data_IF_573312887836
#
_entry.id   IF_573312887836
#
_cell.length_a   1.000
_cell.length_b   1.000
_cell.length_c   1.000
_cell.angle_alpha   90.00
_cell.angle_beta   90.00
_cell.angle_gamma   90.00
#
_symmetry.space_group_name_H-M   'P 1'
#
loop_
_entity.id
_entity.type
_entity.pdbx_description
1 polymer ?
#
# COMPACT_ATOMS: atom_id res chain seq x y z
N UNK A 1 -18.65 4.39 -38.72
CA UNK A 1 -18.46 3.97 -37.74
C UNK A 1 -17.02 4.18 -36.87
N UNK A 2 -17.06 4.54 -36.03
CA UNK A 2 -15.93 4.89 -35.27
C UNK A 2 -15.39 3.32 -34.64
N UNK A 3 -14.20 2.63 -35.02
CA UNK A 3 -13.42 1.60 -34.33
C UNK A 3 -13.31 1.76 -33.29
N UNK A 4 -14.09 1.52 -31.90
CA UNK A 4 -13.98 1.90 -30.68
C UNK A 4 -12.01 1.10 -30.26
N UNK A 5 -11.32 2.63 -30.29
CA UNK A 5 -9.71 1.80 -29.51
C UNK A 5 -9.85 1.48 -28.68
N UNK A 6 -10.02 -0.02 -28.47
CA UNK A 6 -9.80 -0.46 -26.87
C UNK A 6 -8.80 -0.06 -26.31
N UNK A 7 -8.66 1.31 -25.50
CA UNK A 7 -8.04 1.51 -24.52
C UNK A 7 -7.33 0.67 -23.97
N UNK A 8 -5.99 0.39 -23.93
CA UNK A 8 -5.30 -0.72 -23.26
C UNK A 8 -5.21 -0.58 -21.67
N UNK A 9 -6.10 -1.38 -21.29
CA UNK A 9 -5.98 -1.93 -19.70
C UNK A 9 -4.43 -1.84 -19.53
N UNK A 10 -3.84 -0.63 -18.53
CA UNK A 10 -2.86 -0.34 -18.46
C UNK A 10 -2.82 -0.69 -16.56
N UNK A 11 -2.22 -1.28 -15.42
CA UNK A 11 -1.95 -1.73 -14.85
C UNK A 11 -0.47 -1.84 -13.88
N UNK A 12 -0.40 -1.67 -13.34
CA UNK A 12 1.08 -1.96 -12.52
C UNK A 12 0.43 -2.98 -10.82
N UNK A 13 0.99 -4.16 -10.99
CA UNK A 13 1.69 -4.50 -9.34
C UNK A 13 2.98 -4.45 -9.08
N UNK A 14 2.76 -4.32 -7.89
CA UNK A 14 4.11 -4.48 -7.64
C UNK A 14 3.71 -5.03 -5.65
N UNK A 15 5.02 -5.46 -5.09
CA UNK A 15 5.01 -6.00 -3.38
C UNK A 15 5.70 -5.20 -2.83
N UNK A 16 5.55 -5.11 -1.53
CA UNK A 16 6.24 -4.31 -0.88
C UNK A 16 6.74 -5.54 0.52
N UNK A 17 7.61 -6.10 0.47
CA UNK A 17 7.85 -6.79 1.26
C UNK A 17 8.10 -6.22 3.24
N UNK A 18 7.71 -6.98 3.30
CA UNK A 18 7.76 -6.81 5.31
C UNK A 18 6.27 -6.89 5.76
N UNK A 19 5.90 -6.79 6.98
CA UNK A 19 4.97 -7.04 7.79
C UNK A 19 4.19 -5.16 7.41
N UNK A 20 3.11 -5.29 7.14
CA UNK A 20 1.92 -4.25 6.94
C UNK A 20 2.25 -3.45 8.17
N UNK A 21 2.56 -1.93 7.77
CA UNK A 21 2.69 -0.87 8.29
C UNK A 21 1.74 0.38 8.14
N UNK A 22 1.03 1.04 9.28
CA UNK A 22 0.39 2.24 9.29
C UNK A 22 0.83 3.62 9.34
N UNK A 23 0.42 4.52 9.18
CA UNK A 23 1.11 5.93 9.10
C UNK A 23 0.77 6.54 10.31
N UNK A 24 2.26 6.12 11.17
CA UNK A 24 2.33 6.56 12.24
C UNK A 24 1.89 8.43 12.78
N UNK A 25 1.42 8.50 13.53
CA UNK A 25 1.10 10.05 14.12
C UNK A 25 2.28 10.79 14.17
N UNK A 26 2.48 12.54 13.73
CA UNK A 26 3.65 13.21 14.15
C UNK A 26 3.40 13.46 15.54
N UNK A 27 4.46 13.28 16.15
CA UNK A 27 4.34 13.59 17.53
C UNK A 27 4.72 15.36 17.53
N UNK A 28 4.27 15.74 17.90
CA UNK A 28 4.15 16.87 18.60
C UNK A 28 5.04 17.83 19.85
N UNK A 29 6.04 18.59 20.01
CA UNK A 29 6.56 18.26 21.40
C UNK A 29 7.14 20.16 21.21
N UNK A 30 7.08 20.88 22.47
CA UNK A 30 7.66 22.27 22.53
C UNK A 30 9.22 22.02 22.41
N UNK A 31 10.11 22.43 21.55
CA UNK A 31 11.53 22.36 21.51
C UNK A 31 11.73 23.69 21.84
N UNK A 32 12.45 23.90 23.24
CA UNK A 32 12.63 25.27 24.26
C UNK A 32 14.10 25.82 23.33
N UNK A 33 14.68 25.27 22.91
CA UNK A 33 15.93 26.05 22.02
C UNK A 33 15.06 27.12 20.75
N UNK A 34 14.20 26.19 20.21
CA UNK A 34 13.76 27.06 18.99
C UNK A 34 12.38 27.61 19.55
N UNK A 35 11.75 27.64 20.85
CA UNK A 35 10.75 28.39 21.61
C UNK A 35 9.84 28.34 20.97
N UNK A 36 9.63 27.36 20.20
CA UNK A 36 8.32 26.59 19.20
C UNK A 36 7.94 25.71 19.28
N UNK A 37 6.68 25.33 18.82
CA UNK A 37 5.99 23.52 18.85
C UNK A 37 6.77 23.00 17.49
N UNK A 38 7.33 21.80 17.55
CA UNK A 38 7.89 21.06 16.34
C UNK A 38 7.24 19.69 16.16
N UNK A 39 6.76 19.43 15.30
CA UNK A 39 6.93 17.80 14.50
C UNK A 39 7.59 17.40 14.11
N UNK A 40 7.37 16.05 14.63
CA UNK A 40 8.23 14.58 13.97
C UNK A 40 7.72 13.86 13.29
N UNK A 41 7.75 13.10 12.23
CA UNK A 41 7.04 11.66 11.65
C UNK A 41 8.45 10.52 12.23
N UNK A 42 7.48 10.02 12.54
CA UNK A 42 8.82 8.77 13.04
C UNK A 42 9.40 8.06 12.15
N UNK A 43 10.61 7.70 12.32
CA UNK A 43 11.70 7.00 11.15
C UNK A 43 10.91 5.73 10.79
N UNK A 44 10.48 5.21 11.07
CA UNK A 44 9.96 4.17 10.39
C UNK A 44 9.06 3.88 9.71
N UNK A 45 8.14 5.22 9.66
CA UNK A 45 6.79 5.53 8.52
C UNK A 45 7.55 6.05 7.83
N UNK A 46 8.59 7.03 7.62
CA UNK A 46 9.50 7.60 6.57
C UNK A 46 9.88 6.04 5.59
N UNK A 47 10.87 5.41 6.44
CA UNK A 47 11.48 4.30 5.81
C UNK A 47 10.95 3.28 4.97
N UNK A 48 9.35 3.28 5.60
CA UNK A 48 8.43 2.68 4.70
C UNK A 48 8.13 2.96 3.59
N UNK A 49 7.77 4.50 3.68
CA UNK A 49 6.98 5.49 2.40
C UNK A 49 8.19 5.21 1.40
N UNK A 50 9.49 5.43 1.90
CA UNK A 50 10.58 5.72 0.99
C UNK A 50 10.79 4.11 -0.28
N UNK A 51 10.50 2.44 0.96
CA UNK A 51 10.63 1.70 0.08
C UNK A 51 9.52 0.85 -0.90
N UNK A 52 8.14 2.25 -0.42
CA UNK A 52 7.14 1.42 -1.29
C UNK A 52 7.19 2.86 -2.76
N UNK A 53 8.08 3.79 -2.48
CA UNK A 53 8.13 4.50 -3.56
C UNK A 53 9.44 3.61 -4.64
N UNK A 54 10.63 3.09 -3.83
CA UNK A 54 11.74 2.27 -4.59
C UNK A 54 10.74 1.09 -5.86
N UNK A 55 10.09 0.66 -4.74
CA UNK A 55 9.63 -0.88 -5.12
C UNK A 55 8.75 -0.90 -6.57
N UNK A 56 7.70 0.79 -6.46
CA UNK A 56 6.97 0.86 -7.47
C UNK A 56 7.87 1.30 -8.83
N UNK A 57 8.81 2.03 -8.57
CA UNK A 57 9.48 2.84 -10.06
C UNK A 57 10.31 1.55 -10.07
N UNK A 58 11.23 0.58 -9.46
CA UNK A 58 11.29 -0.87 -9.91
C UNK A 58 10.53 -1.73 -10.78
N UNK A 59 9.79 -1.82 -10.65
CA UNK A 59 8.73 -2.42 -11.36
C UNK A 59 8.44 -1.76 -12.58
N UNK A 60 7.85 -0.21 -12.45
CA UNK A 60 7.79 0.73 -13.58
C UNK A 60 8.53 0.58 -14.58
N UNK A 61 9.84 0.77 -14.18
CA UNK A 61 10.57 0.17 -14.95
C UNK A 61 10.96 -1.08 -15.54
N UNK A 62 10.80 -2.22 -15.43
CA UNK A 62 11.18 -3.12 -15.77
C UNK A 62 9.85 -3.60 -16.67
N UNK A 63 9.03 -3.23 -16.38
CA UNK A 63 7.43 -3.04 -17.23
C UNK A 63 7.42 -1.97 -18.84
N UNK A 64 8.02 -1.45 -18.83
CA UNK A 64 8.79 -0.99 -19.39
C UNK A 64 7.58 0.20 -19.36
N UNK A 65 6.72 0.36 -18.63
CA UNK A 65 5.70 1.69 -18.26
C UNK A 65 6.30 3.11 -17.88
N UNK A 66 6.08 4.08 -18.37
CA UNK A 66 6.44 5.45 -18.25
C UNK A 66 6.33 5.75 -16.58
N UNK A 67 5.81 5.13 -15.63
CA UNK A 67 5.43 4.92 -14.19
C UNK A 67 4.85 6.11 -14.01
N UNK A 68 3.66 6.40 -14.72
CA UNK A 68 2.97 8.06 -14.25
C UNK A 68 1.62 7.89 -15.15
N UNK A 69 0.76 7.82 -14.11
CA UNK A 69 -0.87 8.00 -14.63
C UNK A 69 -1.27 9.75 -14.41
N UNK A 70 -1.22 10.38 -15.93
CA UNK A 70 -1.26 11.72 -15.67
C UNK A 70 -3.00 12.03 -15.35
N UNK A 71 -3.74 13.24 -15.64
CA UNK A 71 -5.18 13.06 -15.28
C UNK A 71 -6.16 12.19 -15.21
N UNK A 72 -6.07 10.67 -15.53
CA UNK A 72 -6.81 9.73 -15.63
C UNK A 72 -7.92 9.25 -14.20
N UNK A 73 -8.93 8.93 -14.10
CA UNK A 73 -9.15 7.90 -13.32
C UNK A 73 -9.08 6.59 -13.11
N UNK A 74 -8.53 6.42 -11.47
CA UNK A 74 -7.65 5.09 -11.19
C UNK A 74 -8.66 4.29 -10.17
N UNK A 75 -8.42 3.13 -10.81
CA UNK A 75 -8.77 1.50 -9.56
C UNK A 75 -7.21 1.46 -8.84
N UNK A 76 -7.38 1.37 -7.32
CA UNK A 76 -6.16 0.87 -6.45
C UNK A 76 -7.02 -0.03 -5.74
N UNK A 77 -6.15 -1.19 -5.71
CA UNK A 77 -6.38 -2.53 -4.96
C UNK A 77 -4.99 -2.92 -3.99
N UNK A 78 -5.04 -3.02 -3.00
CA UNK A 78 -4.30 -3.01 -1.80
C UNK A 78 -4.89 -4.12 -0.95
N UNK A 79 -3.68 -5.45 -0.95
CA UNK A 79 -3.97 -6.54 0.46
C UNK A 79 -2.56 -6.62 0.60
N UNK A 80 -2.69 -6.63 2.24
CA UNK A 80 -2.38 -6.26 3.22
C UNK A 80 -2.09 -7.82 3.95
N UNK A 81 -0.76 -8.67 4.02
CA UNK A 81 -0.73 -9.67 4.19
C UNK A 81 0.31 -10.12 5.40
N UNK A 82 -0.29 -10.04 7.01
CA UNK A 82 -0.08 -10.21 8.12
C UNK A 82 0.28 -11.53 8.25
N UNK A 83 1.73 -11.51 8.90
CA UNK A 83 2.04 -12.62 9.82
C UNK A 83 1.04 -13.62 10.85
N UNK A 84 1.11 -14.78 10.94
CA UNK A 84 0.54 -16.17 11.57
C UNK A 84 1.71 -15.83 12.66
N UNK A 85 0.94 -15.62 14.28
CA UNK A 85 1.59 -15.63 15.48
C UNK A 85 2.26 -16.74 15.94
N UNK A 86 3.46 -17.15 16.01
CA UNK A 86 3.92 -18.58 15.96
C UNK A 86 3.38 -18.96 17.65
N UNK A 87 2.63 -18.50 18.36
CA UNK A 87 1.97 -19.07 19.34
C UNK A 87 0.36 -19.78 18.80
N UNK A 88 0.48 -19.46 17.73
CA UNK A 88 -1.18 -20.22 17.21
C UNK A 88 -1.32 -21.53 17.42
N UNK A 89 -2.52 -22.04 17.35
CA UNK A 89 -2.80 -23.44 17.23
C UNK A 89 -2.87 -23.95 16.11
N UNK A 90 -2.28 -25.54 16.00
CA UNK A 90 -2.70 -25.70 14.17
C UNK A 90 -3.94 -25.52 13.36
N UNK A 91 -4.97 -26.05 14.51
CA UNK A 91 -6.15 -25.59 13.70
C UNK A 91 -6.92 -24.11 13.82
N UNK A 92 -6.05 -23.03 14.18
CA UNK A 92 -6.51 -21.59 13.70
C UNK A 92 -5.42 -21.51 12.80
N UNK A 93 -4.30 -21.89 12.29
CA UNK A 93 -3.67 -21.41 11.36
C UNK A 93 -3.65 -21.65 10.15
N UNK A 94 -4.63 -23.51 10.35
CA UNK A 94 -5.56 -23.61 9.47
C UNK A 94 -6.41 -22.38 8.64
N UNK A 95 -6.97 -22.03 9.43
CA UNK A 95 -8.45 -21.02 9.28
C UNK A 95 -7.67 -20.12 8.46
N UNK A 96 -6.99 -19.23 9.75
CA UNK A 96 -5.97 -18.11 8.90
C UNK A 96 -5.60 -18.38 7.73
N UNK A 97 -4.45 -19.38 7.20
CA UNK A 97 -4.54 -19.53 5.91
C UNK A 97 -5.03 -19.69 4.53
N UNK A 98 -6.38 -20.27 5.15
CA UNK A 98 -7.81 -20.67 4.19
C UNK A 98 -8.50 -19.19 3.88
N UNK A 99 -8.34 -18.35 4.71
CA UNK A 99 -9.15 -16.76 4.71
C UNK A 99 -10.37 -17.00 5.81
N UNK A 100 -10.80 -18.16 6.47
CA UNK A 100 -12.14 -17.92 7.35
C UNK A 100 -11.50 -17.44 8.26
N UNK A 101 -10.39 -17.18 8.84
CA UNK A 101 -10.05 -16.07 10.02
C UNK A 101 -8.62 -14.89 9.46
N UNK A 102 -9.79 -13.62 9.36
CA UNK A 102 -8.74 -12.55 9.05
C UNK A 102 -7.98 -11.35 9.82
N UNK A 103 -7.46 -11.41 9.75
CA UNK A 103 -6.64 -9.97 10.72
C UNK A 103 -7.43 -9.31 11.38
N UNK A 104 -7.89 -8.80 12.57
CA UNK A 104 -8.55 -7.97 13.05
C UNK A 104 -7.72 -6.82 13.97
N UNK A 105 -6.13 -6.61 13.77
CA UNK A 105 -5.48 -5.72 14.59
C UNK A 105 -4.65 -4.69 13.59
N UNK A 106 -4.49 -4.04 14.05
CA UNK A 106 -3.34 -3.05 13.30
C UNK A 106 -2.43 -3.32 12.50
N UNK A 107 -1.98 -2.80 11.38
CA UNK A 107 -2.25 -1.12 11.37
C UNK A 107 -4.53 -1.88 10.66
N UNK A 108 -4.67 -0.48 10.50
CA UNK A 108 -6.18 0.09 10.19
C UNK A 108 -6.42 -0.42 8.65
N UNK A 109 -7.40 -0.66 7.98
CA UNK A 109 -7.21 -0.89 6.54
C UNK A 109 -7.65 1.19 6.22
N UNK A 110 -8.02 1.79 6.86
CA UNK A 110 -7.92 3.06 6.17
C UNK A 110 -6.88 3.55 6.17
N UNK A 111 -5.57 3.27 7.67
CA UNK A 111 -4.33 4.04 7.72
C UNK A 111 -3.33 3.29 6.50
N UNK A 112 -3.40 1.42 5.99
CA UNK A 112 -2.84 1.45 5.19
C UNK A 112 -3.15 1.88 4.08
N UNK A 113 -4.36 2.22 3.15
CA UNK A 113 -4.73 2.80 2.56
C UNK A 113 -4.12 4.33 2.05
N UNK A 114 -4.62 4.97 2.94
CA UNK A 114 -3.52 6.57 3.29
C UNK A 114 -1.98 6.60 2.98
N UNK A 115 -1.31 5.56 3.76
CA UNK A 115 -0.10 4.99 3.65
C UNK A 115 0.31 5.21 2.39
N UNK A 116 -0.16 4.54 1.79
CA UNK A 116 -0.10 3.45 0.16
C UNK A 116 -0.27 4.69 -0.84
N UNK A 117 -1.40 5.54 -0.19
CA UNK A 117 -1.53 6.82 -1.22
C UNK A 117 -0.73 7.74 -0.96
N UNK A 118 -0.18 8.19 0.08
CA UNK A 118 0.36 9.14 0.22
C UNK A 118 2.19 9.10 -0.39
N UNK A 119 2.43 7.46 -0.08
CA UNK A 119 3.72 7.24 -1.09
C UNK A 119 3.57 6.96 -2.74
N UNK A 120 2.35 6.79 -3.04
CA UNK A 120 2.36 6.81 -4.54
C UNK A 120 2.10 8.27 -4.70
N UNK A 121 1.48 9.10 -4.10
CA UNK A 121 1.47 10.54 -4.57
C UNK A 121 2.50 11.45 -5.28
N UNK A 122 2.52 11.75 -6.56
CA UNK A 122 3.61 12.42 -7.69
C UNK A 122 4.84 11.40 -7.82
N UNK A 123 4.37 10.04 -7.51
CA UNK A 123 4.99 8.96 -8.20
C UNK A 123 4.21 8.28 -9.55
N UNK A 124 3.32 7.79 -9.02
CA UNK A 124 2.30 7.30 -9.62
C UNK A 124 1.32 7.50 -10.85
N UNK A 125 1.30 8.73 -9.90
CA UNK A 125 0.17 9.47 -10.55
C UNK A 125 -0.57 10.96 -10.03
N UNK A 126 -0.85 12.30 -10.10
CA UNK A 126 -0.18 13.33 -10.34
C UNK A 126 -1.29 13.39 -8.58
N UNK A 127 -2.49 13.40 -8.58
CA UNK A 127 -2.57 13.63 -7.24
C UNK A 127 -3.78 12.09 -6.52
N UNK A 128 -3.35 12.14 -5.28
CA UNK A 128 -4.71 10.44 -5.08
C UNK A 128 -6.35 10.94 -5.07
N UNK A 129 -6.28 11.84 -5.71
CA UNK A 129 -8.00 12.44 -6.07
C UNK A 129 -8.25 11.71 -7.16
N UNK A 130 -7.51 11.48 -7.95
CA UNK A 130 -7.59 10.25 -9.14
C UNK A 130 -7.92 9.44 -8.75
N UNK A 131 -8.15 8.64 -8.08
CA UNK A 131 -8.33 7.01 -7.41
C UNK A 131 -9.80 7.35 -6.93
N UNK A 132 -10.61 6.62 -7.78
CA UNK A 132 -12.50 6.42 -7.99
C UNK A 132 -12.75 5.46 -7.25
N UNK A 133 -11.60 4.36 -7.77
CA UNK A 133 -12.62 3.03 -7.03
C UNK A 133 -10.90 2.82 -6.11
N UNK A 134 -11.68 2.13 -5.06
CA UNK A 134 -10.77 1.47 -3.93
C UNK A 134 -10.72 -0.04 -3.57
N UNK A 135 -9.82 -1.10 -3.38
CA UNK A 135 -10.20 -2.50 -2.77
C UNK A 135 -8.69 -2.27 -2.22
N UNK A 136 -9.49 -2.67 -0.93
CA UNK A 136 -8.79 -3.01 0.33
C UNK A 136 -9.00 -4.51 1.05
N UNK A 137 -8.23 -5.20 1.66
CA UNK A 137 -8.28 -6.63 2.08
C UNK A 137 -7.08 -6.63 2.79
N UNK A 138 -7.40 -7.18 4.18
CA UNK A 138 -6.55 -8.00 4.97
C UNK A 138 -6.22 -9.27 4.96
N UNK A 139 -5.36 -9.99 5.06
CA UNK A 139 -5.25 -11.43 5.44
C UNK A 139 -4.08 -12.07 6.06
N UNK A 140 -3.93 -13.55 6.14
CA UNK A 140 -3.01 -13.88 7.04
C UNK A 140 -2.02 -14.33 5.59
N UNK A 141 -0.78 -14.24 6.09
CA UNK A 141 -0.29 -15.54 5.13
C UNK A 141 -0.41 -17.00 4.74
N UNK A 142 -0.08 -17.75 3.74
CA UNK A 142 -0.59 -19.06 3.30
C UNK A 142 0.70 -19.49 4.11
N UNK A 143 0.18 -20.85 3.30
CA UNK A 143 2.29 -21.96 3.83
C UNK A 143 3.05 -21.41 2.68
N UNK A 144 4.39 -21.11 3.72
CA UNK A 144 5.50 -20.86 2.73
C UNK A 144 5.49 -19.27 2.16
N UNK A 145 4.46 -18.71 2.54
CA UNK A 145 4.28 -16.76 2.50
C UNK A 145 4.90 -16.33 3.58
N UNK A 146 5.50 -15.49 3.13
CA UNK A 146 6.04 -14.15 4.05
C UNK A 146 4.88 -12.59 4.34
N UNK A 147 5.40 -12.11 5.29
CA UNK A 147 4.38 -11.09 4.78
C UNK A 147 4.58 -10.06 4.24
N UNK A 148 4.12 -9.46 3.77
CA UNK A 148 3.76 -8.41 2.46
C UNK A 148 2.83 -7.26 2.12
N UNK A 149 2.55 -6.37 1.82
CA UNK A 149 1.70 -5.65 0.73
C UNK A 149 1.74 -5.98 -0.89
N UNK A 150 0.49 -6.21 -1.18
CA UNK A 150 0.58 -6.22 -2.74
C UNK A 150 -0.55 -5.10 -2.94
N UNK A 151 0.06 -3.97 -3.97
CA UNK A 151 -0.37 -2.46 -4.45
C UNK A 151 -0.37 -2.79 -5.99
N UNK A 152 -1.63 -2.58 -6.74
CA UNK A 152 -2.21 -2.33 -7.98
C UNK A 152 -2.33 -1.59 -8.45
N UNK A 153 -2.53 -0.28 -9.24
CA UNK A 153 -2.98 0.53 -9.66
C UNK A 153 -3.66 0.50 -11.34
N UNK A 154 -4.24 0.62 -11.57
CA UNK A 154 -4.92 0.70 -12.59
C UNK A 154 -5.79 1.44 -13.50
N UNK A 155 -5.97 1.69 -14.53
CA UNK A 155 -6.70 2.78 -15.07
C UNK A 155 -8.04 2.26 -15.18
N UNK A 156 -8.96 3.29 -15.14
CA UNK A 156 -10.74 2.39 -15.14
C UNK A 156 -10.78 2.40 -16.60
N UNK A 157 -11.55 1.48 -17.06
CA UNK A 157 -11.81 1.31 -18.71
C UNK A 157 -13.48 2.40 -18.56
#
# INVERSE_FOLDING_TARGET
MVAGRKEKELGITFVIPGPPKGKARARTFYNPKLKRMQSITPDGTVLYENLRKTNYTEVAEYEDFKGYFDKEPLTMAVTAVYEIPKSTSKKKVKLMQEGLERPCKKPDIDNIAKVVCDALNKVAYGDDTQICDMILRKRYTREGENPHVIVTVSNIE
#
